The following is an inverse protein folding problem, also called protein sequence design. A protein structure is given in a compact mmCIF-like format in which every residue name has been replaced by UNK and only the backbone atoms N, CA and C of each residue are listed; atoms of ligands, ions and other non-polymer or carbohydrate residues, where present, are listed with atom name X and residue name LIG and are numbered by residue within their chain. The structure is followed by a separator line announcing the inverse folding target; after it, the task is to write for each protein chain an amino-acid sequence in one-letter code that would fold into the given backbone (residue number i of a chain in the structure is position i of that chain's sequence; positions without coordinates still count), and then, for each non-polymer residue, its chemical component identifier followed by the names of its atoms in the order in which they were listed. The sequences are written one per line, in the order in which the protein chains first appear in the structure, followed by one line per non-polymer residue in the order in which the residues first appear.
data_IF_920317295428
#
_entry.id   IF_920317295428
#
_cell.length_a   1.000
_cell.length_b   1.000
_cell.length_c   1.000
_cell.angle_alpha   90.00
_cell.angle_beta   90.00
_cell.angle_gamma   90.00
#
_symmetry.space_group_name_H-M   'P 1'
#
loop_
_entity.id
_entity.type
_entity.pdbx_description
1 polymer ?
#
# COMPACT_ATOMS: atom_id res chain seq x y z
N UNK A 1 2.30 -14.46 10.02
CA UNK A 1 1.94 -14.27 11.71
C UNK A 1 1.06 -13.11 12.12
N UNK A 2 0.34 -13.20 12.34
CA UNK A 2 -1.21 -12.68 12.31
C UNK A 2 -1.61 -11.87 13.64
N UNK A 3 -1.46 -10.36 13.59
CA UNK A 3 -1.18 -9.30 14.30
C UNK A 3 -2.96 -9.32 14.50
N UNK A 4 -3.35 -9.54 15.72
CA UNK A 4 -4.23 -9.52 16.32
C UNK A 4 -4.53 -8.15 16.77
N UNK A 5 -5.57 -7.60 16.57
CA UNK A 5 -6.43 -5.73 17.35
C UNK A 5 -7.00 -6.75 18.19
N UNK A 6 -5.90 -5.38 19.33
CA UNK A 6 -6.53 -5.54 20.45
C UNK A 6 -7.61 -4.27 20.46
N UNK A 7 -8.50 -4.34 20.81
CA UNK A 7 -9.55 -3.89 21.26
C UNK A 7 -9.83 -3.62 22.92
N UNK A 8 -9.81 -2.76 23.39
CA UNK A 8 -9.69 -2.33 24.88
C UNK A 8 -10.75 -1.52 25.05
N UNK A 9 -12.32 -1.84 25.81
CA UNK A 9 -13.12 -1.22 26.30
C UNK A 9 -13.57 -2.01 27.11
N UNK A 10 -12.93 -1.08 28.60
CA UNK A 10 -14.22 -0.34 29.71
C UNK A 10 -15.32 -1.52 30.28
N UNK A 11 -15.54 -2.47 30.91
CA UNK A 11 -15.93 -1.67 32.61
C UNK A 11 -16.19 -2.60 33.62
N UNK A 12 -16.08 -1.67 34.96
CA UNK A 12 -16.77 -2.18 36.03
C UNK A 12 -16.53 -3.62 36.66
N UNK A 13 -15.80 -4.08 37.50
CA UNK A 13 -16.46 -4.42 38.95
C UNK A 13 -17.67 -4.87 39.22
N UNK A 14 -17.78 -6.11 39.68
CA UNK A 14 -19.10 -6.54 40.46
C UNK A 14 -18.78 -8.13 41.07
N UNK A 15 -18.75 -8.59 42.42
CA UNK A 15 -18.97 -9.79 42.56
C UNK A 15 -17.69 -10.75 42.93
N UNK A 16 -16.95 -10.04 44.20
CA UNK A 16 -16.63 -11.25 45.39
C UNK A 16 -17.53 -12.22 45.74
N UNK A 17 -17.66 -13.91 45.59
CA UNK A 17 -17.83 -14.79 47.06
C UNK A 17 -16.75 -15.92 46.38
N UNK A 18 -16.15 -16.56 47.57
CA UNK A 18 -15.83 -17.39 47.01
C UNK A 18 -16.67 -18.86 46.99
N UNK A 19 -16.90 -19.38 46.07
CA UNK A 19 -17.01 -21.03 45.55
C UNK A 19 -15.55 -21.91 46.14
N UNK A 20 -16.14 -22.47 47.08
CA UNK A 20 -15.56 -23.61 48.00
C UNK A 20 -16.85 -24.82 48.09
N UNK A 21 -16.06 -25.99 47.50
CA UNK A 21 -16.90 -27.17 47.41
C UNK A 21 -17.92 -27.50 46.51
N UNK A 22 -17.16 -28.20 45.29
CA UNK A 22 -17.13 -29.79 45.52
C UNK A 22 -16.04 -30.05 44.05
N UNK A 23 -15.27 -30.71 44.67
CA UNK A 23 -14.30 -31.82 44.24
C UNK A 23 -14.55 -33.10 44.56
N UNK A 24 -14.68 -34.02 43.78
CA UNK A 24 -14.51 -35.74 44.05
C UNK A 24 -13.06 -35.79 44.55
N UNK A 25 -12.66 -36.34 45.68
CA UNK A 25 -11.48 -36.75 45.62
C UNK A 25 -11.23 -38.06 44.99
N UNK A 26 -10.76 -37.75 43.60
CA UNK A 26 -9.77 -38.47 42.62
C UNK A 26 -8.35 -38.83 43.61
N UNK A 27 -8.52 -40.05 43.62
CA UNK A 27 -7.13 -40.75 43.70
C UNK A 27 -5.61 -40.01 43.16
N UNK A 28 -4.77 -39.33 43.78
CA UNK A 28 -3.27 -39.32 43.44
C UNK A 28 -3.00 -39.48 42.35
N UNK A 29 -3.01 -40.88 41.85
CA UNK A 29 -2.34 -41.72 40.10
C UNK A 29 -3.65 -40.86 39.36
N UNK A 30 -4.77 -40.98 39.46
CA UNK A 30 -5.68 -40.17 38.28
C UNK A 30 -4.95 -38.70 38.02
N UNK A 31 -4.76 -37.89 39.20
CA UNK A 31 -4.12 -36.70 38.93
C UNK A 31 -3.01 -36.81 38.21
N UNK A 32 -2.36 -37.32 38.69
CA UNK A 32 -0.85 -37.40 37.56
C UNK A 32 -1.02 -37.85 36.41
N UNK A 33 -1.68 -38.93 36.00
CA UNK A 33 -2.24 -39.37 34.75
C UNK A 33 -2.93 -38.36 33.89
N UNK A 34 -3.78 -37.27 34.70
CA UNK A 34 -4.33 -36.31 33.59
C UNK A 34 -3.13 -35.12 33.17
N UNK A 35 -2.80 -34.99 34.45
CA UNK A 35 -1.61 -33.68 33.83
C UNK A 35 -0.02 -34.33 32.99
N UNK A 36 0.31 -35.57 33.14
CA UNK A 36 0.76 -35.68 31.99
C UNK A 36 -0.06 -36.00 30.61
N UNK A 37 -0.84 -36.20 30.24
CA UNK A 37 -1.67 -36.26 29.18
C UNK A 37 -1.98 -35.03 28.49
N UNK A 38 -2.35 -33.70 29.21
CA UNK A 38 -2.33 -32.64 29.06
C UNK A 38 -0.85 -32.07 28.75
N UNK A 39 -0.14 -32.52 29.58
CA UNK A 39 1.76 -31.90 28.77
C UNK A 39 1.77 -32.91 27.78
N UNK A 40 1.38 -33.77 27.46
CA UNK A 40 1.69 -34.55 26.08
C UNK A 40 0.94 -33.93 25.22
N UNK A 41 -0.46 -33.72 25.03
CA UNK A 41 -1.74 -33.03 23.89
C UNK A 41 -0.77 -31.41 23.92
N UNK A 42 -0.11 -30.70 24.86
CA UNK A 42 0.41 -29.40 24.59
C UNK A 42 1.43 -29.76 23.60
N UNK A 43 2.92 -30.74 24.33
CA UNK A 43 3.81 -30.88 23.14
C UNK A 43 3.46 -31.47 21.97
N UNK A 44 2.45 -32.26 21.82
CA UNK A 44 1.92 -32.63 20.64
C UNK A 44 1.66 -31.02 19.55
N UNK A 45 0.61 -30.55 20.25
CA UNK A 45 0.15 -29.09 19.79
C UNK A 45 1.75 -28.19 18.94
N UNK A 46 2.53 -28.14 19.87
CA UNK A 46 3.71 -27.38 19.82
C UNK A 46 4.65 -28.01 19.11
N UNK A 47 4.80 -29.45 18.55
CA UNK A 47 5.14 -29.93 17.39
C UNK A 47 4.36 -30.10 16.63
N UNK A 48 3.25 -29.72 15.93
CA UNK A 48 2.60 -29.58 15.02
C UNK A 48 2.21 -28.31 14.37
N UNK A 49 2.56 -27.42 15.52
CA UNK A 49 3.01 -26.01 14.86
C UNK A 49 3.76 -25.87 14.84
N UNK A 50 4.95 -25.97 15.18
CA UNK A 50 6.78 -26.24 14.72
C UNK A 50 6.55 -26.70 13.56
N UNK A 51 6.48 -27.94 12.95
CA UNK A 51 6.47 -28.55 11.75
C UNK A 51 5.16 -28.15 10.87
N UNK A 52 4.42 -27.46 11.39
CA UNK A 52 3.30 -26.91 9.97
C UNK A 52 3.82 -25.36 10.17
N UNK A 53 4.96 -25.08 10.33
CA UNK A 53 5.86 -23.93 9.85
C UNK A 53 6.31 -24.42 8.46
N UNK A 54 5.70 -24.78 7.13
CA UNK A 54 6.05 -24.66 5.83
C UNK A 54 6.73 -23.51 5.94
N UNK A 55 8.07 -23.28 5.83
CA UNK A 55 8.51 -21.95 5.19
C UNK A 55 7.91 -21.93 3.37
N UNK A 56 7.44 -20.82 3.04
CA UNK A 56 6.79 -20.87 1.88
C UNK A 56 8.10 -20.84 0.59
N UNK A 57 8.36 -22.35 0.42
CA UNK A 57 9.74 -22.50 -0.80
C UNK A 57 8.79 -21.87 -1.88
N UNK A 58 9.49 -20.74 -2.23
CA UNK A 58 10.01 -19.69 -3.35
C UNK A 58 10.73 -21.43 -3.97
N UNK A 59 10.38 -22.33 -4.77
CA UNK A 59 10.57 -23.14 -5.63
C UNK A 59 11.21 -22.13 -6.85
N UNK A 60 12.72 -21.97 -7.09
CA UNK A 60 13.48 -21.67 -8.00
C UNK A 60 13.49 -22.69 -8.79
N UNK A 61 12.38 -23.20 -9.23
CA UNK A 61 12.85 -24.44 -10.28
C UNK A 61 12.72 -23.40 -11.88
N UNK A 62 13.80 -22.68 -12.31
CA UNK A 62 13.87 -22.50 -13.21
C UNK A 62 13.98 -23.27 -14.42
N UNK A 63 12.48 -23.66 -14.82
CA UNK A 63 12.54 -24.56 -16.34
C UNK A 63 11.77 -23.35 -17.09
N UNK A 64 11.83 -23.18 -17.62
CA UNK A 64 11.87 -22.37 -18.63
C UNK A 64 11.44 -23.18 -19.53
N UNK A 65 9.81 -22.72 -19.81
CA UNK A 65 8.87 -23.72 -21.03
C UNK A 65 7.92 -22.49 -20.98
N UNK A 66 7.55 -21.47 -21.99
CA UNK A 66 6.89 -20.75 -22.58
C UNK A 66 5.64 -20.62 -22.17
N UNK A 67 5.30 -20.50 -20.94
CA UNK A 67 4.37 -19.95 -20.16
C UNK A 67 4.26 -18.23 -20.01
N UNK A 68 3.65 -17.35 -20.79
CA UNK A 68 3.40 -15.98 -20.71
C UNK A 68 3.28 -15.44 -19.50
N UNK A 69 4.80 -15.49 -18.82
CA UNK A 69 4.33 -14.92 -17.32
C UNK A 69 4.06 -13.69 -17.05
N UNK A 70 2.48 -14.04 -16.83
CA UNK A 70 2.02 -12.83 -16.08
C UNK A 70 2.15 -12.45 -15.10
N UNK A 71 2.70 -10.90 -15.59
CA UNK A 71 3.21 -9.80 -14.45
C UNK A 71 2.51 -9.65 -13.46
N UNK A 72 2.83 -9.63 -12.44
CA UNK A 72 2.10 -9.30 -11.12
C UNK A 72 1.51 -7.65 -11.05
N UNK A 73 0.22 -7.08 -11.31
CA UNK A 73 -0.15 -5.79 -11.39
C UNK A 73 0.55 -4.94 -10.38
N UNK A 74 0.85 -3.51 -11.38
CA UNK A 74 1.39 -2.52 -10.34
C UNK A 74 0.19 -1.81 -9.66
N UNK A 75 0.29 -1.81 -8.12
CA UNK A 75 -0.73 -1.17 -7.32
C UNK A 75 -0.58 -0.13 -6.80
N UNK A 76 -1.13 1.11 -7.18
CA UNK A 76 -1.33 2.69 -6.87
C UNK A 76 -1.88 3.08 -5.84
N UNK A 77 -1.96 3.85 -5.15
CA UNK A 77 -2.89 3.89 -3.94
C UNK A 77 -3.04 5.88 -3.96
N UNK A 78 -4.03 6.17 -4.63
CA UNK A 78 -4.08 8.12 -4.36
C UNK A 78 -5.47 8.23 -3.42
N UNK A 79 -5.19 9.14 -2.54
CA UNK A 79 -6.25 9.77 -1.90
C UNK A 79 -6.60 11.08 -2.98
N UNK A 80 -7.80 11.38 -3.22
CA UNK A 80 -8.31 12.39 -4.07
C UNK A 80 -9.63 12.79 -3.41
N UNK A 81 -9.78 13.99 -2.94
CA UNK A 81 -10.68 14.77 -1.71
C UNK A 81 -11.17 16.47 -2.85
N UNK A 82 -12.15 16.44 -2.52
CA UNK A 82 -12.99 17.61 -3.61
C UNK A 82 -12.14 17.36 -4.94
N UNK A 83 -13.24 17.89 -5.64
CA UNK A 83 -13.61 18.00 -7.07
C UNK A 83 -12.39 18.61 -7.77
N UNK A 84 -11.87 19.80 -6.92
CA UNK A 84 -10.95 21.02 -7.83
C UNK A 84 -9.30 19.79 -7.69
N UNK A 85 -9.20 19.00 -7.43
CA UNK A 85 -8.20 17.83 -6.97
C UNK A 85 -8.35 16.74 -8.04
N UNK A 86 -9.42 16.62 -9.19
CA UNK A 86 -9.42 15.84 -9.76
C UNK A 86 -8.72 16.00 -11.50
N UNK A 87 -8.77 17.53 -11.60
CA UNK A 87 -7.52 17.94 -12.79
C UNK A 87 -6.32 17.71 -12.29
N UNK A 88 -6.03 17.90 -11.14
CA UNK A 88 -4.41 17.47 -10.72
C UNK A 88 -3.67 16.12 -10.48
N UNK A 89 -4.92 15.37 -10.23
CA UNK A 89 -4.90 14.12 -10.79
C UNK A 89 -4.45 13.42 -11.69
N UNK A 90 -5.29 13.94 -13.00
CA UNK A 90 -5.59 13.59 -14.15
C UNK A 90 -3.88 13.81 -14.77
N UNK A 91 -3.30 15.54 -14.49
CA UNK A 91 -2.12 15.64 -15.09
C UNK A 91 -0.66 14.45 -14.10
N UNK A 92 -1.24 14.39 -13.15
CA UNK A 92 -0.35 13.04 -12.58
C UNK A 92 -0.14 12.06 -13.13
N UNK A 93 -1.67 11.42 -13.33
CA UNK A 93 -1.65 10.21 -14.24
C UNK A 93 -1.44 9.84 -15.66
N UNK A 94 -1.53 11.38 -16.38
CA UNK A 94 -1.28 11.54 -17.25
C UNK A 94 0.62 11.56 -17.63
N UNK A 95 1.00 11.96 -16.55
CA UNK A 95 2.83 12.16 -16.64
C UNK A 95 3.49 10.95 -15.71
N UNK A 96 2.35 9.93 -15.31
CA UNK A 96 2.65 8.36 -15.06
C UNK A 96 2.57 7.75 -16.73
N UNK A 97 1.54 7.58 -17.31
CA UNK A 97 1.40 7.17 -18.24
C UNK A 97 1.91 7.21 -19.64
N UNK A 98 2.76 8.54 -19.44
CA UNK A 98 3.74 9.38 -20.55
C UNK A 98 4.70 8.26 -20.36
N UNK A 99 5.37 8.55 -19.75
CA UNK A 99 6.68 7.49 -19.22
C UNK A 99 6.49 5.74 -19.35
N UNK A 100 5.21 5.58 -19.57
CA UNK A 100 4.92 4.02 -19.73
C UNK A 100 4.59 3.63 -21.06
N UNK A 101 4.90 4.98 -22.01
CA UNK A 101 4.38 4.77 -23.63
C UNK A 101 2.80 4.19 -23.53
N UNK A 102 2.29 4.41 -22.46
CA UNK A 102 0.44 4.09 -22.74
C UNK A 102 -0.12 5.38 -23.58
N UNK A 103 0.59 6.32 -23.31
CA UNK A 103 -0.28 7.74 -24.03
C UNK A 103 0.07 8.16 -25.24
N UNK A 104 -0.55 8.63 -26.09
CA UNK A 104 0.31 9.74 -27.44
C UNK A 104 0.50 10.63 -27.02
N UNK A 105 2.14 10.60 -27.21
CA UNK A 105 2.89 12.02 -26.79
C UNK A 105 3.42 12.34 -28.28
N UNK A 106 2.87 12.12 -29.93
CA UNK A 106 3.51 12.20 -30.79
C UNK A 106 2.62 13.27 -31.93
N UNK A 107 1.64 13.94 -31.59
CA UNK A 107 0.51 14.38 -32.39
C UNK A 107 0.98 16.14 -32.27
N UNK A 108 0.87 16.73 -33.48
CA UNK A 108 1.23 18.01 -33.62
C UNK A 108 0.81 19.00 -33.32
N UNK A 109 -0.97 18.96 -32.51
CA UNK A 109 -1.33 19.84 -31.78
C UNK A 109 -0.90 19.46 -30.15
N UNK A 110 0.24 18.96 -29.61
CA UNK A 110 0.96 18.67 -28.78
C UNK A 110 2.58 19.12 -28.70
N UNK A 111 2.68 19.98 -29.36
CA UNK A 111 3.64 20.34 -29.22
C UNK A 111 3.08 22.25 -29.31
N UNK A 112 3.71 22.06 -27.75
CA UNK A 112 3.34 23.22 -27.06
C UNK A 112 4.72 24.29 -27.50
N UNK A 113 5.10 24.85 -28.65
CA UNK A 113 5.97 26.23 -28.54
C UNK A 113 5.80 27.03 -27.37
N UNK A 114 6.93 26.65 -26.58
CA UNK A 114 7.13 27.65 -25.62
C UNK A 114 8.45 28.09 -26.03
N UNK A 115 8.71 30.11 -26.07
CA UNK A 115 9.63 30.11 -26.00
C UNK A 115 11.08 29.60 -25.07
N UNK A 116 11.79 29.34 -25.12
CA UNK A 116 12.85 29.32 -24.31
C UNK A 116 12.92 27.99 -23.48
N UNK A 117 11.55 27.26 -23.91
CA UNK A 117 11.41 25.75 -23.26
C UNK A 117 13.15 25.09 -23.63
N UNK A 118 13.34 24.06 -22.63
CA UNK A 118 14.57 23.07 -22.88
C UNK A 118 13.32 21.82 -22.93
N UNK A 119 13.09 21.17 -24.19
CA UNK A 119 12.63 20.50 -25.02
C UNK A 119 13.55 19.38 -24.60
N UNK A 120 12.93 18.63 -23.33
CA UNK A 120 13.83 16.90 -22.90
C UNK A 120 13.00 16.37 -24.01
N UNK A 121 13.85 15.40 -25.04
CA UNK A 121 13.40 14.32 -25.32
C UNK A 121 13.45 13.21 -25.10
N UNK A 122 12.15 12.94 -24.72
CA UNK A 122 12.26 11.51 -24.07
C UNK A 122 13.09 10.11 -24.95
N UNK A 123 14.04 9.38 -24.35
CA UNK A 123 14.33 8.54 -24.98
C UNK A 123 13.44 7.36 -25.84
N UNK A 124 13.54 7.77 -27.06
CA UNK A 124 12.72 7.04 -27.93
C UNK A 124 12.76 5.73 -27.75
N UNK A 125 13.73 5.27 -27.29
CA UNK A 125 14.59 3.85 -27.08
C UNK A 125 13.60 3.01 -26.38
N UNK A 126 12.26 3.45 -26.16
CA UNK A 126 11.99 1.95 -25.35
C UNK A 126 10.27 2.17 -26.24
N UNK A 127 11.35 1.18 -27.47
CA UNK A 127 9.72 1.23 -28.46
C UNK A 127 8.61 0.23 -27.96
N UNK A 128 8.79 -0.52 -26.53
CA UNK A 128 7.49 -1.11 -25.95
C UNK A 128 6.91 -0.61 -25.22
N UNK A 129 5.67 -0.52 -25.12
CA UNK A 129 4.55 -0.38 -24.18
C UNK A 129 4.82 -1.42 -22.88
N UNK A 130 4.73 -1.05 -21.37
CA UNK A 130 5.00 -2.13 -20.47
C UNK A 130 3.81 -2.91 -20.68
N UNK A 131 3.80 -4.49 -20.26
CA UNK A 131 2.87 -5.00 -20.65
C UNK A 131 2.45 -5.03 -19.33
N UNK A 132 2.77 -4.49 -18.04
CA UNK A 132 2.45 -5.17 -16.55
C UNK A 132 1.06 -4.17 -16.61
N UNK A 133 -0.01 -4.96 -15.51
CA UNK A 133 -1.44 -4.56 -15.30
C UNK A 133 -1.00 -3.09 -14.36
N UNK A 134 -1.43 -1.56 -14.76
CA UNK A 134 -1.52 -0.75 -13.75
C UNK A 134 -2.95 -1.00 -12.77
N UNK A 135 -3.35 -0.91 -11.65
CA UNK A 135 -4.64 -0.81 -10.51
C UNK A 135 -4.33 0.56 -9.65
N UNK A 136 -5.66 1.36 -10.31
CA UNK A 136 -5.31 2.34 -9.41
C UNK A 136 -6.25 2.01 -7.91
N UNK A 137 -6.02 2.23 -6.92
CA UNK A 137 -7.07 2.18 -5.97
C UNK A 137 -7.15 3.80 -5.63
N UNK A 138 -8.39 4.58 -5.81
CA UNK A 138 -9.04 5.89 -5.17
C UNK A 138 -9.64 6.15 -4.35
N UNK A 139 -9.28 6.61 -3.34
CA UNK A 139 -10.10 6.86 -2.25
C UNK A 139 -10.70 8.21 -2.24
N UNK A 140 -12.30 8.26 -2.38
CA UNK A 140 -12.84 9.80 -2.61
C UNK A 140 -13.56 10.20 -2.06
N UNK A 141 -14.18 10.94 -1.42
CA UNK A 141 -15.66 11.85 -1.02
C UNK A 141 -16.53 11.35 -2.04
N UNK A 142 -17.83 11.82 -1.76
CA UNK A 142 -19.32 11.39 -2.65
C UNK A 142 -19.10 12.56 -3.18
N UNK A 143 -18.92 14.17 -3.15
CA UNK A 143 -18.32 14.74 -4.26
C UNK A 143 -17.28 14.50 -5.33
N UNK A 144 -16.36 14.10 -4.78
CA UNK A 144 -15.32 13.94 -6.31
C UNK A 144 -15.42 12.79 -6.82
N UNK A 145 -16.18 11.89 -6.44
CA UNK A 145 -17.01 10.52 -7.00
C UNK A 145 -17.44 10.78 -8.53
N UNK A 146 -18.59 11.89 -8.13
CA UNK A 146 -19.10 12.27 -9.48
C UNK A 146 -18.47 12.51 -10.59
N UNK A 147 -17.68 13.42 -10.29
CA UNK A 147 -16.20 13.70 -11.90
C UNK A 147 -15.47 12.91 -11.66
N UNK A 148 -14.56 11.63 -10.80
CA UNK A 148 -13.92 10.52 -11.13
C UNK A 148 -14.10 9.89 -12.12
N UNK A 149 -15.56 9.29 -11.89
CA UNK A 149 -15.76 7.94 -12.95
C UNK A 149 -15.64 8.56 -14.19
N UNK A 150 -16.84 9.73 -14.39
CA UNK A 150 -16.38 10.00 -15.90
C UNK A 150 -15.29 10.14 -16.72
N UNK A 151 -14.48 10.89 -15.58
CA UNK A 151 -13.08 11.53 -16.13
C UNK A 151 -12.15 10.19 -16.66
N UNK A 152 -11.99 9.23 -15.88
CA UNK A 152 -11.73 7.89 -15.88
C UNK A 152 -12.36 6.68 -16.80
N UNK A 153 -13.18 6.38 -17.29
CA UNK A 153 -14.27 5.88 -17.89
C UNK A 153 -13.91 5.87 -19.30
N UNK A 154 -13.54 7.39 -19.37
CA UNK A 154 -13.29 7.76 -20.96
C UNK A 154 -11.94 7.33 -21.15
N UNK A 155 -11.21 6.96 -20.67
CA UNK A 155 -9.47 6.11 -20.64
C UNK A 155 -9.95 4.96 -21.43
N UNK A 156 -9.56 4.57 -23.01
CA UNK A 156 -9.78 3.41 -23.29
C UNK A 156 -8.40 2.75 -23.53
N UNK A 157 -7.94 2.74 -22.34
CA UNK A 157 -5.87 2.26 -22.14
C UNK A 157 -6.25 0.50 -21.82
N UNK A 158 -5.12 -0.02 -22.27
CA UNK A 158 -5.27 -1.52 -22.08
C UNK A 158 -4.38 -1.79 -20.59
N UNK A 159 -4.43 -3.26 -20.16
CA UNK A 159 -3.53 -3.03 -18.46
C UNK A 159 -3.95 -2.16 -17.99
N UNK A 160 -4.85 -1.39 -17.84
CA UNK A 160 -5.25 -0.34 -17.11
C UNK A 160 -6.90 -0.30 -16.46
N UNK A 161 -6.78 -0.53 -14.48
CA UNK A 161 -7.68 -0.55 -14.16
C UNK A 161 -7.70 0.20 -13.12
N UNK A 162 -9.08 0.42 -12.21
CA UNK A 162 -9.38 1.20 -11.08
C UNK A 162 -10.20 1.07 -10.05
N UNK A 163 -9.89 1.15 -9.22
CA UNK A 163 -11.22 0.50 -7.78
C UNK A 163 -11.22 2.22 -7.73
N UNK A 164 -12.84 2.60 -6.64
CA UNK A 164 -12.58 3.84 -6.15
C UNK A 164 -13.84 3.54 -4.51
N UNK A 165 -13.00 3.63 -3.47
CA UNK A 165 -13.25 3.82 -2.20
C UNK A 165 -14.18 5.13 -1.53
N UNK A 166 -14.89 4.81 -1.29
CA UNK A 166 -15.80 6.04 -0.27
C UNK A 166 -14.89 6.52 0.99
N UNK A 167 -14.40 7.22 1.05
CA UNK A 167 -13.87 7.66 2.38
C UNK A 167 -14.80 7.80 3.57
N UNK A 168 -15.88 7.84 3.65
CA UNK A 168 -16.87 7.94 4.82
C UNK A 168 -17.23 6.78 5.21
N UNK A 169 -16.57 5.36 4.59
CA UNK A 169 -16.78 4.37 5.40
C UNK A 169 -15.60 4.21 6.50
N UNK A 170 -14.72 5.13 6.57
CA UNK A 170 -12.95 4.83 7.02
C UNK A 170 -13.08 5.98 7.72
N UNK A 171 -13.58 7.15 7.83
CA UNK A 171 -13.30 7.99 8.76
C UNK A 171 -13.10 7.55 10.15
N UNK A 172 -14.17 6.89 11.27
CA UNK A 172 -14.08 6.29 11.85
C UNK A 172 -12.61 5.91 12.37
N UNK A 173 -11.98 5.53 11.49
CA UNK A 173 -10.45 4.90 11.79
C UNK A 173 -9.55 5.94 12.50
N UNK A 174 -9.47 7.20 11.67
CA UNK A 174 -8.91 8.58 12.20
C UNK A 174 -9.29 9.47 12.69
N UNK A 175 -10.69 9.78 12.77
CA UNK A 175 -11.36 10.78 13.40
C UNK A 175 -11.15 11.31 15.24
N UNK A 176 -10.73 10.03 15.75
CA UNK A 176 -10.39 9.92 17.25
C UNK A 176 -8.67 10.90 17.10
N UNK A 177 -8.09 11.06 16.18
CA UNK A 177 -6.86 11.73 15.85
C UNK A 177 -7.13 13.48 15.98
N UNK A 178 -6.93 13.77 16.64
CA UNK A 178 -6.81 15.55 16.84
C UNK A 178 -5.90 15.84 15.58
N UNK A 179 -6.32 16.66 14.61
CA UNK A 179 -5.77 17.39 13.98
C UNK A 179 -6.13 18.66 13.77
N UNK A 180 -4.92 19.26 13.45
CA UNK A 180 -5.36 21.16 13.35
C UNK A 180 -3.81 21.44 12.45
N UNK A 181 -3.45 20.47 11.09
CA UNK A 181 -3.13 20.83 10.13
C UNK A 181 -3.92 21.17 9.26
N UNK A 182 -3.76 21.94 8.02
CA UNK A 182 -4.70 22.79 7.13
C UNK A 182 -4.91 21.34 6.01
N UNK A 183 -4.21 20.21 5.90
CA UNK A 183 -4.52 18.86 4.69
C UNK A 183 -5.38 18.19 5.28
N UNK A 184 -6.25 18.31 6.35
CA UNK A 184 -7.04 17.96 7.48
C UNK A 184 -7.51 16.11 7.09
N UNK A 185 -8.23 16.08 7.86
CA UNK A 185 -8.70 14.57 7.71
C UNK A 185 -7.78 13.83 6.69
N UNK A 186 -8.40 14.34 5.16
CA UNK A 186 -7.71 13.63 4.11
C UNK A 186 -6.39 12.82 4.05
N UNK A 187 -5.43 14.15 4.99
CA UNK A 187 -3.77 13.73 5.11
C UNK A 187 -3.49 12.39 5.95
N UNK A 188 -4.29 11.82 7.06
CA UNK A 188 -4.24 11.20 8.21
C UNK A 188 -5.34 9.40 7.11
N UNK A 189 -6.29 9.82 6.25
CA UNK A 189 -6.33 8.73 5.37
C UNK A 189 -5.57 8.16 4.90
N UNK A 190 -4.37 8.41 4.45
CA UNK A 190 -3.36 8.02 4.24
C UNK A 190 -2.75 6.50 4.77
N UNK A 191 -2.61 6.98 6.34
CA UNK A 191 -2.61 6.05 7.20
C UNK A 191 -3.29 4.60 7.15
N UNK A 192 -4.69 4.91 6.70
CA UNK A 192 -5.54 3.61 6.52
C UNK A 192 -5.74 2.56 5.47
N UNK A 193 -4.56 2.84 4.54
CA UNK A 193 -4.49 2.17 2.78
C UNK A 193 -4.75 1.18 3.58
N UNK A 194 -3.94 0.57 4.29
CA UNK A 194 -4.03 -1.14 4.62
C UNK A 194 -4.51 -1.67 5.01
N UNK A 195 -5.94 -0.92 5.64
CA UNK A 195 -6.99 -1.27 6.06
C UNK A 195 -7.98 -1.47 5.14
N UNK A 196 -7.89 -0.85 3.82
CA UNK A 196 -8.70 -0.26 2.61
C UNK A 196 -8.50 -0.90 1.35
N UNK A 197 -7.04 -1.33 1.12
CA UNK A 197 -6.95 -2.48 0.20
C UNK A 197 -7.21 -3.95 0.06
N UNK A 198 -7.99 -4.59 -0.69
CA UNK A 198 -7.79 -6.03 -0.32
C UNK A 198 -6.99 -7.01 -0.44
N UNK A 199 -6.69 -7.85 0.20
CA UNK A 199 -5.93 -8.48 0.89
C UNK A 199 -4.82 -9.15 0.06
N UNK A 200 -5.23 -9.27 -1.53
CA UNK A 200 -4.05 -9.60 -1.92
C UNK A 200 -3.43 -8.96 -2.58
N UNK A 201 -3.12 -7.40 -2.28
CA UNK A 201 -2.37 -6.26 -2.77
C UNK A 201 -1.18 -6.20 -1.53
N UNK A 202 -0.50 -7.08 -2.17
CA UNK A 202 0.60 -7.31 -0.88
C UNK A 202 1.99 -6.05 -1.31
N UNK A 203 1.66 -5.12 -2.59
CA UNK A 203 2.59 -4.26 -2.38
C UNK A 203 1.74 -2.85 -3.50
N UNK A 204 2.15 -1.81 -2.93
CA UNK A 204 1.62 -0.74 -3.33
C UNK A 204 2.18 0.55 -3.15
N UNK A 205 2.40 1.31 -4.24
CA UNK A 205 2.82 2.46 -4.31
C UNK A 205 1.77 3.80 -4.02
N UNK A 206 1.64 4.86 -2.75
CA UNK A 206 1.32 5.80 -2.54
C UNK A 206 1.74 7.05 -3.09
N UNK A 207 0.78 8.03 -3.97
CA UNK A 207 1.42 9.14 -3.80
C UNK A 207 0.43 10.20 -3.79
N UNK A 208 0.84 11.42 -4.11
CA UNK A 208 0.13 12.59 -3.85
C UNK A 208 -0.54 12.69 -5.05
N UNK A 209 -1.62 13.59 -5.64
CA UNK A 209 -2.37 13.97 -6.52
C UNK A 209 -2.08 15.24 -7.34
N UNK A 210 -0.88 15.61 -6.89
CA UNK A 210 -0.18 17.13 -6.96
C UNK A 210 1.34 17.24 -7.43
N UNK A 211 1.74 15.39 -7.65
CA UNK A 211 2.79 15.25 -8.28
C UNK A 211 2.79 14.82 -9.20
N UNK A 212 4.20 14.92 -10.27
CA UNK A 212 4.63 14.87 -11.77
C UNK A 212 5.90 14.05 -12.01
N UNK A 213 5.78 13.12 -12.75
CA UNK A 213 6.47 12.19 -12.61
C UNK A 213 7.65 12.52 -14.17
N UNK A 214 9.16 12.48 -13.57
CA UNK A 214 9.92 12.46 -15.08
C UNK A 214 10.15 11.24 -15.70
N UNK A 215 10.14 9.90 -14.93
CA UNK A 215 10.74 8.72 -15.22
C UNK A 215 9.64 7.91 -15.31
N UNK A 216 9.94 6.44 -15.47
CA UNK A 216 9.00 5.59 -15.15
C UNK A 216 9.20 5.07 -13.92
N UNK A 217 7.50 4.86 -13.44
CA UNK A 217 7.19 4.23 -12.39
C UNK A 217 7.58 3.19 -12.17
N UNK A 218 7.79 1.88 -12.98
CA UNK A 218 8.11 0.72 -12.75
C UNK A 218 9.69 0.63 -12.03
N UNK A 219 10.31 1.55 -12.32
CA UNK A 219 12.35 1.49 -11.68
C UNK A 219 11.44 1.70 -10.12
N UNK A 220 10.43 2.82 -9.50
CA UNK A 220 10.21 2.60 -8.39
C UNK A 220 9.34 1.53 -7.37
N UNK A 221 8.94 0.82 -8.42
CA UNK A 221 7.96 -0.55 -8.48
C UNK A 221 9.11 -1.42 -7.84
N UNK A 222 10.12 -1.84 -8.51
CA UNK A 222 11.31 -2.68 -8.50
C UNK A 222 11.94 -2.38 -7.35
N UNK A 223 11.73 -1.35 -6.56
CA UNK A 223 12.32 -0.93 -5.26
C UNK A 223 12.08 -2.36 -4.35
N UNK A 224 10.85 -2.48 -4.40
CA UNK A 224 10.10 -3.76 -3.22
C UNK A 224 11.09 -5.01 -3.44
N UNK A 225 11.86 -5.18 -4.48
CA UNK A 225 12.47 -6.37 -4.35
C UNK A 225 13.74 -6.13 -3.76
N UNK A 226 14.36 -4.84 -3.44
CA UNK A 226 15.52 -4.41 -2.57
C UNK A 226 14.84 -4.31 -0.85
N UNK A 227 13.69 -4.49 -0.50
CA UNK A 227 13.29 -4.92 0.79
C UNK A 227 13.68 -6.20 2.00
N UNK A 228 14.43 -5.99 2.96
CA UNK A 228 14.70 -7.08 3.75
C UNK A 228 13.23 -7.60 4.42
N UNK A 229 13.08 -8.68 5.33
CA UNK A 229 12.06 -8.91 5.88
C UNK A 229 11.27 -8.43 7.28
N UNK A 230 12.21 -7.36 7.06
CA UNK A 230 12.01 -6.26 8.07
C UNK A 230 11.21 -4.77 7.85
N UNK A 231 11.75 -4.54 6.38
CA UNK A 231 11.14 -3.79 5.54
C UNK A 231 9.59 -3.48 5.40
N UNK A 232 8.86 -2.53 5.79
CA UNK A 232 7.51 -2.64 5.27
C UNK A 232 7.06 -1.26 4.57
N UNK A 233 7.73 0.06 4.72
CA UNK A 233 7.82 0.55 4.00
C UNK A 233 8.94 1.43 3.48
N UNK A 234 8.58 2.40 2.41
CA UNK A 234 10.04 3.36 2.17
C UNK A 234 9.10 4.94 1.97
N UNK A 235 10.33 5.69 2.10
CA UNK A 235 9.87 7.03 1.95
C UNK A 235 10.83 7.85 1.38
N UNK A 236 10.46 8.72 0.75
CA UNK A 236 11.70 10.20 0.70
C UNK A 236 11.88 10.77 1.48
N UNK A 237 13.79 11.28 1.85
CA UNK A 237 13.46 12.23 2.72
C UNK A 237 13.14 13.69 2.53
N UNK A 238 12.33 14.00 4.02
CA UNK A 238 12.04 15.24 3.93
C UNK A 238 12.68 16.50 3.55
N UNK A 239 12.55 17.58 2.78
CA UNK A 239 13.69 18.05 1.82
C UNK A 239 13.40 19.58 2.64
N UNK A 240 12.54 20.19 3.61
CA UNK A 240 12.24 21.09 4.03
C UNK A 240 12.13 20.97 5.45
N UNK A 241 12.88 20.48 6.28
CA UNK A 241 12.55 20.58 7.85
C UNK A 241 12.60 21.25 8.75
N UNK A 242 11.79 21.92 9.23
CA UNK A 242 12.18 23.58 10.07
C UNK A 242 12.69 22.68 11.48
N UNK A 243 13.19 21.23 11.59
CA UNK A 243 13.78 20.85 13.14
C UNK A 243 15.04 21.09 13.06
N UNK A 244 15.51 21.91 14.12
CA UNK A 244 16.20 22.22 14.66
C UNK A 244 18.12 21.74 14.44
N UNK A 245 17.25 20.14 14.62
CA UNK A 245 18.40 19.37 13.74
C UNK A 245 18.82 19.00 13.20
N UNK A 246 18.24 19.65 11.91
CA UNK A 246 17.95 19.24 10.57
C UNK A 246 19.13 20.09 9.98
N UNK A 247 20.57 19.55 9.59
CA UNK A 247 21.13 19.94 8.64
C UNK A 247 21.29 19.33 7.22
N UNK A 248 20.56 20.03 6.85
CA UNK A 248 20.65 19.50 5.43
C UNK A 248 22.10 19.96 3.99
N UNK A 249 22.46 18.68 4.00
CA UNK A 249 23.74 19.01 3.28
C UNK A 249 23.43 19.76 2.35
N UNK A 250 24.31 20.47 1.94
CA UNK A 250 24.18 21.11 0.74
C UNK A 250 24.50 20.71 -0.80
N UNK A 251 23.36 20.06 -1.26
CA UNK A 251 23.22 20.12 -2.27
C UNK A 251 23.67 20.62 -3.71
N UNK A 252 25.00 21.23 -4.03
CA UNK A 252 25.14 21.94 -4.77
C UNK A 252 25.21 21.34 -6.00
N UNK A 253 24.90 19.93 -6.57
CA UNK A 253 24.44 19.55 -8.12
C UNK A 253 23.54 18.22 -7.47
N UNK A 254 22.39 18.73 -8.44
CA UNK A 254 21.28 17.86 -8.44
C UNK A 254 21.66 16.71 -9.14
N UNK A 255 21.51 15.25 -8.72
CA UNK A 255 21.96 13.84 -9.60
C UNK A 255 21.27 14.44 -10.76
N UNK A 256 21.83 14.19 -11.78
CA UNK A 256 21.22 14.36 -13.47
C UNK A 256 20.95 13.10 -13.90
N UNK A 257 20.31 12.29 -13.29
CA UNK A 257 19.38 11.37 -13.85
C UNK A 257 19.88 9.94 -13.19
N UNK A 258 19.16 8.60 -12.31
CA UNK A 258 19.44 7.39 -12.94
C UNK A 258 18.93 6.95 -14.09
#
# INVERSE_FOLDING_TARGET
MTLQKALLISERSIWRKPLARYFPRFSMRKRIWISILVLCMIFILVYFFHFNEEKPRISSNKNLTNMSQKLEPMHIFLSVIGEKNVPRLLNTLKSLLYYQNRVRHDREGCLISIRNATVLPCSRNRTTVSRRTIHLHLLADEETRGSLYPNLSQWKLQNFTWTIYPIEKHLTKVNWIKNAHSAGTPALMKLTLATILPEFVFKVITMDTDMLLNHDIEELWNYFDQFNSKQILAYAWEQQSNSPTCVEPQVSTIPVGF
#
